data_IF_718350752945
#
_entry.id   IF_718350752945
#
_cell.length_a   1.000
_cell.length_b   1.000
_cell.length_c   1.000
_cell.angle_alpha   90.00
_cell.angle_beta   90.00
_cell.angle_gamma   90.00
#
_symmetry.space_group_name_H-M   'P 1'
#
loop_
_entity.id
_entity.type
_entity.pdbx_description
1 polymer ?
#
# COMPACT_ATOMS: atom_id res chain seq x y z
N UNK A 1 65.68 32.17 -40.68
CA UNK A 1 65.75 31.32 -39.82
C UNK A 1 64.85 31.51 -39.19
N UNK A 2 64.05 29.86 -38.92
CA UNK A 2 63.02 29.56 -37.95
C UNK A 2 63.49 29.63 -36.77
N UNK A 3 62.16 30.31 -35.71
CA UNK A 3 62.64 29.52 -34.38
C UNK A 3 61.29 29.50 -33.62
N UNK A 4 60.56 28.07 -33.51
CA UNK A 4 59.61 27.82 -32.96
C UNK A 4 59.44 27.94 -31.56
N UNK A 5 59.10 28.48 -30.51
CA UNK A 5 59.05 28.46 -29.41
C UNK A 5 58.02 27.27 -28.69
N UNK A 6 57.64 26.45 -28.33
CA UNK A 6 57.16 25.59 -27.61
C UNK A 6 55.86 26.41 -26.65
N UNK A 7 54.79 25.21 -26.45
CA UNK A 7 53.96 25.40 -25.64
C UNK A 7 52.97 24.36 -25.72
N UNK A 8 53.51 23.17 -25.50
CA UNK A 8 52.52 21.99 -24.62
C UNK A 8 52.17 22.24 -23.50
N UNK A 9 51.15 22.17 -23.46
CA UNK A 9 49.95 21.46 -22.26
C UNK A 9 48.62 20.80 -22.77
N UNK A 10 48.91 19.31 -22.82
CA UNK A 10 48.56 18.14 -22.37
C UNK A 10 46.76 18.30 -22.31
N UNK A 11 46.34 17.75 -23.81
CA UNK A 11 45.07 17.37 -23.74
C UNK A 11 45.11 15.71 -22.61
N UNK A 12 44.24 15.83 -21.58
CA UNK A 12 44.28 14.02 -21.02
C UNK A 12 43.29 13.20 -21.36
N UNK A 13 43.88 11.97 -22.31
CA UNK A 13 43.18 11.30 -22.63
C UNK A 13 41.94 10.39 -21.48
N UNK A 14 40.79 10.57 -21.79
CA UNK A 14 39.89 10.25 -20.60
C UNK A 14 39.79 8.61 -21.49
N UNK A 15 40.36 7.21 -21.18
CA UNK A 15 39.91 6.38 -21.11
C UNK A 15 38.87 5.71 -20.77
N UNK A 16 37.54 6.30 -21.35
CA UNK A 16 36.82 5.52 -20.62
C UNK A 16 35.50 5.11 -21.63
N UNK A 17 35.43 3.35 -21.78
CA UNK A 17 34.59 2.35 -22.38
C UNK A 17 33.66 3.56 -23.57
N UNK A 18 34.03 2.87 -24.34
CA UNK A 18 33.57 3.15 -26.03
C UNK A 18 32.18 3.53 -26.52
N UNK A 19 31.44 4.30 -25.75
CA UNK A 19 30.69 5.29 -25.93
C UNK A 19 30.53 6.09 -26.92
N UNK A 20 29.77 5.81 -28.03
CA UNK A 20 29.73 6.25 -29.45
C UNK A 20 28.53 7.31 -29.18
N UNK A 21 28.69 8.77 -29.01
CA UNK A 21 27.32 9.69 -29.12
C UNK A 21 27.51 10.20 -30.38
N UNK A 22 26.31 9.92 -31.51
CA UNK A 22 26.33 10.41 -32.73
C UNK A 22 24.77 11.77 -32.50
N UNK A 23 25.11 13.03 -33.15
CA UNK A 23 23.49 13.53 -32.96
C UNK A 23 23.15 13.78 -34.38
N UNK A 24 22.09 12.75 -35.13
CA UNK A 24 21.48 13.12 -36.00
C UNK A 24 20.33 13.97 -36.36
N UNK A 25 20.61 14.91 -37.37
CA UNK A 25 19.84 16.39 -37.28
C UNK A 25 19.02 15.87 -38.51
N UNK A 26 17.60 15.61 -38.63
CA UNK A 26 16.90 15.42 -39.90
C UNK A 26 16.49 16.86 -40.11
N UNK A 27 16.71 16.87 -41.42
CA UNK A 27 16.78 18.36 -42.38
C UNK A 27 16.90 20.03 -41.90
N UNK A 28 18.09 20.29 -42.54
CA UNK A 28 18.68 21.77 -42.65
C UNK A 28 17.35 23.22 -42.52
N UNK A 29 16.06 22.55 -43.06
CA UNK A 29 15.36 23.65 -43.60
C UNK A 29 14.06 23.40 -42.30
N UNK A 30 14.15 22.39 -41.63
CA UNK A 30 12.82 22.83 -40.65
C UNK A 30 13.19 22.82 -38.96
N UNK A 31 13.50 24.13 -38.73
CA UNK A 31 13.08 24.77 -37.59
C UNK A 31 13.15 24.23 -36.52
N UNK A 32 14.03 24.52 -35.48
CA UNK A 32 14.09 23.91 -34.42
C UNK A 32 13.23 24.34 -33.56
N UNK A 33 12.29 24.21 -33.03
CA UNK A 33 10.82 24.60 -32.28
C UNK A 33 11.42 25.94 -32.19
N UNK A 34 10.78 27.14 -32.62
CA UNK A 34 10.98 28.27 -32.73
C UNK A 34 10.48 29.20 -31.41
N UNK A 35 10.10 28.43 -30.16
CA UNK A 35 10.15 28.77 -29.29
C UNK A 35 10.52 28.42 -28.10
N UNK A 36 11.41 28.88 -27.54
CA UNK A 36 11.98 28.77 -25.96
C UNK A 36 10.80 27.54 -25.60
N UNK A 37 11.69 27.17 -24.52
CA UNK A 37 10.75 26.26 -23.63
C UNK A 37 9.79 26.84 -22.81
N UNK A 38 8.55 26.56 -22.87
CA UNK A 38 7.89 27.57 -21.91
C UNK A 38 8.53 27.98 -20.68
N UNK A 39 8.43 29.20 -20.18
CA UNK A 39 9.55 29.64 -19.04
C UNK A 39 9.29 28.98 -18.07
N UNK A 40 8.24 28.80 -17.35
CA UNK A 40 7.65 27.64 -16.34
C UNK A 40 8.87 26.64 -16.25
N UNK A 41 9.23 25.93 -17.09
CA UNK A 41 10.10 25.17 -17.46
C UNK A 41 11.55 25.22 -17.22
N UNK A 42 12.06 26.88 -17.53
CA UNK A 42 13.00 27.27 -17.62
C UNK A 42 13.49 27.86 -16.16
N UNK A 43 12.75 28.09 -15.60
CA UNK A 43 12.94 28.93 -13.88
C UNK A 43 13.07 28.02 -12.87
N UNK A 44 13.07 26.17 -13.07
CA UNK A 44 13.14 26.11 -12.19
C UNK A 44 15.15 25.57 -11.64
N UNK A 45 15.59 26.61 -10.80
CA UNK A 45 16.51 26.54 -9.71
C UNK A 45 16.30 25.87 -8.61
N UNK A 46 17.12 24.13 -8.55
CA UNK A 46 16.91 23.36 -7.49
C UNK A 46 17.46 24.08 -6.65
N UNK A 47 16.43 24.33 -5.30
CA UNK A 47 17.26 24.97 -3.99
C UNK A 47 18.26 23.50 -3.50
N UNK A 48 19.28 24.32 -2.88
CA UNK A 48 20.32 23.67 -2.02
C UNK A 48 19.64 23.07 -1.02
N UNK A 49 19.35 21.81 -1.13
CA UNK A 49 18.75 20.89 -0.02
C UNK A 49 19.60 20.73 1.02
N UNK A 50 19.81 21.31 2.42
CA UNK A 50 20.75 20.63 3.25
C UNK A 50 20.33 19.64 4.06
N UNK A 51 21.08 18.59 4.99
CA UNK A 51 21.67 17.67 4.87
C UNK A 51 20.39 17.38 6.23
N UNK A 52 19.90 18.34 6.92
CA UNK A 52 18.93 18.27 8.25
C UNK A 52 17.75 18.32 7.19
N UNK A 53 17.45 19.04 6.40
CA UNK A 53 16.22 19.21 5.44
C UNK A 53 15.88 17.66 5.11
N UNK A 54 16.53 16.71 4.64
CA UNK A 54 16.44 15.25 4.19
C UNK A 54 15.96 14.54 5.09
N UNK A 55 17.18 14.75 6.82
CA UNK A 55 17.04 13.83 7.60
C UNK A 55 15.79 13.67 8.03
N UNK A 56 15.24 15.27 8.35
CA UNK A 56 13.60 15.75 8.96
C UNK A 56 12.59 15.24 7.73
N UNK A 57 12.81 15.41 6.14
CA UNK A 57 11.52 14.58 5.45
C UNK A 57 11.43 13.06 5.76
N UNK A 58 12.58 12.70 5.77
CA UNK A 58 12.83 11.20 5.75
C UNK A 58 12.46 10.69 7.26
N UNK A 59 12.46 11.48 8.54
CA UNK A 59 11.29 11.27 9.42
C UNK A 59 9.96 11.12 9.77
N UNK A 60 9.47 12.21 9.26
CA UNK A 60 8.10 12.48 9.18
C UNK A 60 7.74 11.53 8.08
N UNK A 61 8.38 10.69 6.72
CA UNK A 61 8.16 9.52 6.34
C UNK A 61 8.26 8.48 7.39
N UNK A 62 8.43 8.23 8.03
CA UNK A 62 8.78 6.81 8.86
C UNK A 62 7.67 7.26 10.03
N UNK A 63 7.42 8.30 10.69
CA UNK A 63 6.58 8.43 11.22
C UNK A 63 5.04 8.15 11.04
N UNK A 64 4.87 8.65 9.53
CA UNK A 64 3.61 8.23 8.55
C UNK A 64 3.13 7.15 8.19
N UNK A 65 4.63 6.42 7.93
CA UNK A 65 4.24 4.52 8.45
C UNK A 65 3.68 3.93 9.08
N UNK A 66 4.72 4.42 10.40
CA UNK A 66 4.42 3.81 11.91
C UNK A 66 2.76 4.09 12.09
N UNK A 67 2.70 5.33 12.27
CA UNK A 67 0.78 5.56 12.34
C UNK A 67 0.10 4.54 11.43
N UNK A 68 0.46 4.70 9.81
CA UNK A 68 -0.45 3.75 9.11
C UNK A 68 -0.41 2.24 9.68
N UNK A 69 0.76 1.52 10.00
CA UNK A 69 0.86 0.47 10.57
C UNK A 69 0.34 0.16 11.76
N UNK A 70 -0.15 1.34 12.20
CA UNK A 70 -0.77 1.23 13.92
C UNK A 70 -2.18 1.05 14.22
N UNK A 71 -2.62 1.81 12.87
CA UNK A 71 -3.73 1.93 12.29
C UNK A 71 -4.74 0.68 11.47
N UNK A 72 -3.44 -0.13 10.83
CA UNK A 72 -4.36 -1.41 10.14
C UNK A 72 -3.96 -2.19 11.13
N UNK A 73 -3.71 -2.10 12.39
CA UNK A 73 -3.37 -3.27 13.42
C UNK A 73 -4.61 -3.30 14.31
N UNK A 74 -4.57 -2.32 14.60
CA UNK A 74 -6.12 -1.51 15.06
C UNK A 74 -7.36 -2.27 14.85
N UNK A 75 -7.23 -2.02 13.00
CA UNK A 75 -8.44 -2.11 12.65
C UNK A 75 -8.73 -3.79 12.48
N UNK A 76 -7.47 -4.11 12.41
CA UNK A 76 -7.32 -6.14 12.88
C UNK A 76 -7.64 -6.45 13.95
N UNK A 77 -7.08 -5.64 15.02
CA UNK A 77 -7.73 -6.24 16.42
C UNK A 77 -9.05 -5.73 16.77
N UNK A 78 -9.52 -5.12 16.36
CA UNK A 78 -10.66 -4.54 16.81
C UNK A 78 -11.71 -5.95 15.08
N UNK A 79 -11.42 -6.19 14.46
CA UNK A 79 -11.62 -7.43 13.36
C UNK A 79 -12.09 -8.50 14.29
N UNK A 80 -11.04 -8.89 15.00
CA UNK A 80 -10.68 -10.42 16.06
C UNK A 80 -11.92 -10.14 17.04
N UNK A 81 -12.07 -9.35 17.72
CA UNK A 81 -12.71 -9.02 18.72
C UNK A 81 -13.83 -9.01 18.58
N UNK A 82 -14.51 -8.63 17.13
CA UNK A 82 -15.92 -8.68 16.61
C UNK A 82 -16.45 -10.25 16.43
N UNK A 83 -14.95 -10.96 15.88
CA UNK A 83 -15.63 -12.13 15.10
C UNK A 83 -15.58 -12.78 16.32
N UNK A 84 -14.59 -12.86 17.93
CA UNK A 84 -14.51 -13.45 19.03
C UNK A 84 -15.94 -12.97 19.71
N UNK A 85 -16.14 -12.36 19.92
CA UNK A 85 -17.97 -11.94 20.51
C UNK A 85 -18.94 -12.54 19.46
N UNK A 86 -18.55 -12.74 18.33
CA UNK A 86 -19.95 -13.40 17.33
C UNK A 86 -19.90 -14.97 17.65
N UNK A 87 -18.74 -15.38 17.92
CA UNK A 87 -18.37 -17.14 18.38
C UNK A 87 -18.76 -17.21 19.77
N UNK A 88 -18.31 -16.26 20.92
CA UNK A 88 -18.85 -16.64 22.16
C UNK A 88 -20.27 -16.66 22.49
N UNK A 89 -21.24 -15.92 21.30
CA UNK A 89 -22.33 -15.93 21.37
C UNK A 89 -23.18 -17.02 20.71
N UNK A 90 -22.49 -17.57 19.76
CA UNK A 90 -22.86 -18.60 19.14
C UNK A 90 -22.64 -20.47 19.69
N UNK A 91 -21.23 -20.12 20.57
CA UNK A 91 -21.53 -21.23 21.07
C UNK A 91 -22.21 -21.46 22.78
N UNK A 92 -22.65 -20.02 23.11
CA UNK A 92 -23.71 -19.78 24.18
C UNK A 92 -25.11 -20.67 23.72
N UNK A 93 -25.33 -20.64 22.42
CA UNK A 93 -26.30 -20.98 21.61
C UNK A 93 -26.48 -22.35 21.40
N UNK A 94 -25.64 -22.89 20.97
CA UNK A 94 -25.22 -24.45 20.87
C UNK A 94 -25.27 -25.24 22.37
N UNK A 95 -23.86 -24.79 23.35
CA UNK A 95 -24.54 -25.21 24.35
C UNK A 95 -26.03 -25.41 25.11
N UNK A 96 -26.59 -24.40 24.78
CA UNK A 96 -27.97 -24.60 25.23
C UNK A 96 -29.28 -25.46 24.61
N UNK A 97 -28.71 -25.73 23.01
CA UNK A 97 -29.22 -26.68 22.06
C UNK A 97 -29.24 -28.10 22.70
N UNK A 98 -27.79 -28.07 22.60
CA UNK A 98 -27.06 -29.35 23.07
C UNK A 98 -27.98 -29.92 24.61
N UNK A 99 -27.41 -28.75 25.71
CA UNK A 99 -28.69 -28.96 26.80
C UNK A 99 -30.18 -29.36 26.64
N UNK A 100 -30.52 -28.45 25.74
CA UNK A 100 -32.26 -29.46 25.37
C UNK A 100 -32.30 -30.35 25.04
N UNK A 101 -31.50 -30.88 23.91
CA UNK A 101 -31.32 -32.16 23.32
C UNK A 101 -30.71 -33.58 24.16
N UNK A 102 -30.37 -32.92 25.66
CA UNK A 102 -30.07 -33.97 26.81
C UNK A 102 -28.26 -34.72 25.82
N UNK A 103 -27.75 -33.54 25.48
CA UNK A 103 -25.89 -33.62 25.14
C UNK A 103 -25.35 -34.89 26.14
N UNK A 104 -24.40 -35.53 25.61
CA UNK A 104 -23.67 -36.06 27.15
C UNK A 104 -22.44 -34.44 27.67
N UNK A 105 -22.67 -34.54 28.96
CA UNK A 105 -21.48 -33.49 29.44
C UNK A 105 -21.95 -32.24 29.26
N UNK A 106 -23.42 -31.69 29.19
CA UNK A 106 -24.02 -30.54 29.34
C UNK A 106 -24.61 -30.12 31.03
N UNK A 107 -24.11 -30.79 32.06
CA UNK A 107 -24.90 -31.06 33.37
C UNK A 107 -24.06 -29.77 34.11
N UNK A 108 -22.95 -28.91 33.22
CA UNK A 108 -22.45 -28.09 34.09
C UNK A 108 -23.03 -26.39 33.31
N UNK A 109 -23.54 -26.70 32.20
CA UNK A 109 -24.18 -25.35 30.93
C UNK A 109 -25.06 -24.97 32.15
N UNK A 110 -24.88 -23.05 32.43
CA UNK A 110 -25.87 -22.56 33.20
C UNK A 110 -27.11 -22.33 31.80
N UNK A 111 -28.48 -22.37 32.71
CA UNK A 111 -29.94 -22.04 31.80
C UNK A 111 -29.76 -21.14 31.96
N UNK A 112 -29.84 -20.42 30.20
CA UNK A 112 -29.56 -19.17 30.01
C UNK A 112 -31.64 -18.37 30.13
N UNK A 113 -31.73 -17.89 30.56
CA UNK A 113 -33.04 -17.18 30.59
C UNK A 113 -33.64 -16.91 28.89
N UNK A 114 -34.57 -16.98 28.77
CA UNK A 114 -35.45 -16.68 27.19
C UNK A 114 -34.86 -15.23 26.42
N UNK A 115 -35.27 -14.78 27.45
CA UNK A 115 -34.71 -13.18 26.76
C UNK A 115 -33.16 -12.90 26.32
N UNK A 116 -32.28 -13.52 27.17
CA UNK A 116 -31.20 -13.42 26.75
C UNK A 116 -30.94 -14.37 25.71
N UNK A 117 -31.24 -15.38 25.46
CA UNK A 117 -31.15 -16.28 24.31
C UNK A 117 -31.81 -15.76 22.82
N UNK A 118 -32.74 -15.32 22.64
CA UNK A 118 -33.13 -13.94 22.04
C UNK A 118 -31.96 -13.05 21.57
N UNK A 119 -31.57 -11.96 22.75
CA UNK A 119 -30.91 -11.02 22.29
C UNK A 119 -29.72 -11.66 22.05
N UNK A 120 -28.96 -12.80 21.98
CA UNK A 120 -27.99 -13.65 21.46
C UNK A 120 -28.04 -13.98 20.29
N UNK A 121 -29.08 -14.53 19.53
CA UNK A 121 -29.49 -14.72 18.37
C UNK A 121 -29.50 -13.75 17.53
N UNK A 122 -30.24 -12.60 17.84
CA UNK A 122 -30.21 -11.09 16.72
C UNK A 122 -28.49 -10.76 16.82
N UNK A 123 -28.00 -10.67 17.85
CA UNK A 123 -26.78 -10.26 18.07
C UNK A 123 -26.26 -10.86 17.21
N UNK A 124 -25.89 -12.91 16.85
CA UNK A 124 -25.34 -12.92 16.12
C UNK A 124 -25.75 -12.88 14.50
N UNK A 125 -27.31 -12.85 14.35
CA UNK A 125 -27.70 -12.51 12.93
C UNK A 125 -27.40 -11.13 12.78
N UNK A 126 -27.22 -10.16 13.07
CA UNK A 126 -26.73 -8.82 12.89
C UNK A 126 -25.22 -9.04 12.57
N UNK A 127 -24.69 -9.74 13.74
CA UNK A 127 -22.52 -9.36 13.31
C UNK A 127 -22.49 -10.75 12.03
N UNK A 128 -23.11 -11.80 11.69
CA UNK A 128 -22.60 -12.30 10.74
C UNK A 128 -23.37 -11.92 9.60
N UNK A 129 -24.49 -11.19 9.46
CA UNK A 129 -24.83 -10.05 7.73
C UNK A 129 -23.89 -8.96 7.80
N UNK A 130 -22.99 -8.29 8.92
CA UNK A 130 -22.06 -7.06 8.73
C UNK A 130 -21.12 -8.41 8.35
N UNK A 131 -20.64 -8.74 9.10
CA UNK A 131 -19.20 -9.59 8.45
C UNK A 131 -19.27 -10.32 7.02
N UNK A 132 -20.43 -11.15 6.66
CA UNK A 132 -20.93 -11.77 5.25
C UNK A 132 -20.94 -10.62 4.38
N UNK A 133 -21.69 -9.25 4.48
CA UNK A 133 -21.20 -7.82 4.01
C UNK A 133 -19.94 -7.52 3.37
N UNK A 134 -19.58 -7.40 4.73
CA UNK A 134 -17.49 -6.91 4.42
C UNK A 134 -17.03 -7.87 3.05
N UNK A 135 -16.85 -9.15 3.66
CA UNK A 135 -16.49 -10.31 2.76
C UNK A 135 -16.94 -10.07 1.07
N UNK A 136 -18.20 -9.69 1.17
CA UNK A 136 -19.02 -9.62 -0.42
C UNK A 136 -18.31 -8.58 -0.85
N UNK A 137 -18.22 -7.20 -0.41
CA UNK A 137 -17.51 -6.05 -0.80
C UNK A 137 -15.97 -6.17 -1.13
N UNK A 138 -15.18 -6.57 -0.07
CA UNK A 138 -13.72 -7.50 -0.22
C UNK A 138 -13.43 -8.39 -1.51
N UNK A 139 -14.16 -9.01 -1.87
CA UNK A 139 -14.05 -10.15 -2.79
C UNK A 139 -14.63 -9.47 -4.33
N UNK A 140 -15.47 -8.60 -4.29
CA UNK A 140 -15.87 -7.74 -5.51
C UNK A 140 -14.69 -7.17 -5.76
N UNK A 141 -13.86 -6.20 -5.00
CA UNK A 141 -12.95 -5.07 -5.70
C UNK A 141 -11.62 -6.08 -5.89
N UNK A 142 -11.28 -7.66 -6.24
CA UNK A 142 -10.39 -8.39 -6.37
C UNK A 142 -10.24 -9.19 -7.21
N UNK A 143 -10.97 -9.14 -8.47
CA UNK A 143 -11.12 -9.55 -9.87
C UNK A 143 -10.28 -8.45 -10.78
N UNK A 144 -8.94 -8.96 -10.33
CA UNK A 144 -7.64 -8.61 -11.75
C UNK A 144 -8.66 -9.80 -12.48
N UNK A 145 -8.33 -9.09 -14.06
CA UNK A 145 -8.85 -9.98 -14.73
C UNK A 145 -7.53 -10.53 -15.08
N UNK A 146 -7.48 -11.86 -15.29
CA UNK A 146 -6.86 -12.60 -15.55
C UNK A 146 -6.60 -12.98 -17.20
N UNK A 147 -5.78 -11.82 -17.93
CA UNK A 147 -5.97 -11.72 -19.53
C UNK A 147 -5.32 -13.25 -19.73
N UNK A 148 -5.83 -14.38 -20.22
CA UNK A 148 -5.48 -15.55 -20.71
C UNK A 148 -4.49 -15.42 -21.94
N UNK A 149 -3.22 -15.20 -21.87
CA UNK A 149 -2.39 -15.70 -22.80
C UNK A 149 -2.37 -16.81 -23.35
N UNK A 150 -3.36 -17.06 -24.72
CA UNK A 150 -3.36 -18.11 -25.68
C UNK A 150 -2.10 -18.62 -26.24
N UNK A 151 -1.56 -19.77 -25.68
CA UNK A 151 -0.50 -20.03 -26.60
C UNK A 151 -1.14 -20.96 -27.12
#
# INVERSE_FOLDING_TARGET
>A
MASAGDGDTTSHPNKTDQAVSFEICFDRDNKRPRSAPPKRLSTHKKKAITKEEIDKKQQEAEERRKENEREMIDRIAQKREECRKLNENFQALLAQDAKLHGGMGTTDVPSLPREELVHKFRAVKRDYCKIATAISKTVSHQTVPVSSSKQ
#
